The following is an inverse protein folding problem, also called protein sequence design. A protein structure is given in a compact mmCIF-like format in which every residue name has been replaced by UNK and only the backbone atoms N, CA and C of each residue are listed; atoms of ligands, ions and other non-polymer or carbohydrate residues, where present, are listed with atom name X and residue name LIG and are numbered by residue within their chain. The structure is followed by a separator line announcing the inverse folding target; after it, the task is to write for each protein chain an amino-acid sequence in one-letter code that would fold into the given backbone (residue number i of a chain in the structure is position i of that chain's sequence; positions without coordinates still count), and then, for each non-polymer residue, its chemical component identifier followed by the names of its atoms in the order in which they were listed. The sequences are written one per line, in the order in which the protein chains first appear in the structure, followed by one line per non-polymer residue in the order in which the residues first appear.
data_IF_399284647121
#
_entry.id   IF_399284647121
#
_cell.length_a   1.000
_cell.length_b   1.000
_cell.length_c   1.000
_cell.angle_alpha   90.00
_cell.angle_beta   90.00
_cell.angle_gamma   90.00
#
_symmetry.space_group_name_H-M   'P 1'
#
loop_
_entity.id
_entity.type
_entity.pdbx_description
1 polymer ?
#
# COMPACT_ATOMS: atom_id res chain seq x y z
N UNK A 1 3.75 11.87 -16.02
CA UNK A 1 4.16 11.17 -17.60
C UNK A 1 2.83 9.47 -17.30
N UNK A 2 1.91 9.88 -15.48
CA UNK A 2 1.10 8.92 -15.55
C UNK A 2 1.71 7.51 -15.08
N UNK A 3 2.99 7.37 -14.85
CA UNK A 3 3.45 5.83 -14.63
C UNK A 3 2.99 5.79 -12.41
N UNK A 4 2.54 4.43 -12.55
CA UNK A 4 2.94 4.21 -11.24
C UNK A 4 3.29 2.85 -11.45
N UNK A 5 4.09 3.48 -10.14
CA UNK A 5 4.78 2.11 -8.95
C UNK A 5 3.91 1.61 -8.05
N UNK A 6 4.24 0.29 -7.56
CA UNK A 6 3.53 0.00 -6.48
C UNK A 6 4.73 -1.09 -5.49
N UNK A 7 4.76 -0.80 -4.17
CA UNK A 7 5.35 -1.54 -3.17
C UNK A 7 5.12 -2.72 -2.76
N UNK A 8 5.89 -3.73 -2.15
CA UNK A 8 4.84 -4.92 -2.25
C UNK A 8 3.74 -4.60 -0.96
N UNK A 9 2.86 -5.53 -1.03
CA UNK A 9 1.83 -5.37 0.13
C UNK A 9 2.83 -5.93 1.26
N UNK A 10 1.97 -4.78 2.46
CA UNK A 10 2.47 -4.85 3.71
C UNK A 10 1.19 -5.74 4.96
N UNK A 11 1.89 -6.52 5.16
CA UNK A 11 0.84 -6.80 6.29
C UNK A 11 1.65 -6.34 7.58
N UNK A 12 -0.05 -5.60 7.98
CA UNK A 12 -0.38 -4.29 8.80
C UNK A 12 -0.99 -5.34 10.64
N UNK A 13 -0.20 -5.11 11.29
CA UNK A 13 -0.59 -5.65 12.71
C UNK A 13 -0.87 -4.81 13.51
N UNK A 14 -2.48 -4.67 13.70
CA UNK A 14 -3.15 -2.88 14.83
C UNK A 14 -3.38 -3.85 16.33
N UNK A 15 -2.77 -3.34 16.98
CA UNK A 15 -3.12 -3.64 18.30
C UNK A 15 -3.80 -2.00 19.09
N UNK A 16 -5.09 -2.36 19.74
CA UNK A 16 -5.81 -0.96 20.89
C UNK A 16 -5.79 -0.01 19.54
N UNK A 17 -6.14 -0.14 18.21
CA UNK A 17 -6.67 0.51 17.12
C UNK A 17 -5.25 1.82 16.70
N UNK A 18 -3.73 0.87 16.97
CA UNK A 18 -2.39 1.42 16.79
C UNK A 18 -1.56 0.62 15.71
N UNK A 19 -1.19 0.46 14.61
CA UNK A 19 -0.27 0.08 14.12
C UNK A 19 0.94 -0.12 14.88
N UNK A 20 1.07 -1.62 15.01
CA UNK A 20 2.44 -2.07 15.81
C UNK A 20 3.11 -2.51 14.71
N UNK A 21 3.30 -3.37 13.95
CA UNK A 21 3.94 -4.32 13.49
C UNK A 21 3.86 -3.60 11.68
N UNK A 22 4.35 -3.86 10.75
CA UNK A 22 4.43 -3.88 9.58
C UNK A 22 5.52 -4.52 8.48
N UNK A 23 5.35 -5.90 8.00
CA UNK A 23 6.29 -7.07 7.44
C UNK A 23 5.55 -6.61 5.95
N UNK A 24 6.54 -6.21 5.01
CA UNK A 24 6.64 -6.09 3.34
C UNK A 24 6.58 -7.71 3.13
N UNK A 25 5.88 -8.18 2.27
CA UNK A 25 5.94 -9.24 1.37
C UNK A 25 7.08 -9.46 0.22
N UNK A 26 7.25 -10.75 -0.18
CA UNK A 26 7.92 -10.50 -0.72
C UNK A 26 7.89 -11.24 -2.01
N UNK A 27 6.44 -11.79 -2.08
CA UNK A 27 5.85 -12.71 -3.48
C UNK A 27 4.29 -12.51 -2.76
N UNK A 28 3.48 -11.50 -2.47
CA UNK A 28 2.08 -11.69 -1.62
C UNK A 28 0.85 -12.31 -3.03
N UNK A 29 0.44 -13.46 -3.10
CA UNK A 29 -0.61 -13.96 -4.24
C UNK A 29 -1.49 -12.84 -4.38
N UNK A 30 -1.85 -12.13 -3.57
CA UNK A 30 -2.86 -10.58 -3.97
C UNK A 30 -2.04 -9.65 -4.28
N UNK A 31 -1.04 -9.23 -4.79
CA UNK A 31 -0.05 -8.19 -5.25
C UNK A 31 -1.04 -7.53 -6.33
N UNK A 32 -0.97 -8.49 -7.39
CA UNK A 32 -1.80 -7.96 -8.46
C UNK A 32 -3.34 -7.67 -8.58
N UNK A 33 -4.31 -8.27 -7.90
CA UNK A 33 -5.17 -7.75 -7.45
C UNK A 33 -5.34 -6.41 -6.56
N UNK A 34 -4.49 -6.07 -5.94
CA UNK A 34 -4.43 -4.92 -5.32
C UNK A 34 -4.09 -3.98 -6.02
N UNK A 35 -2.97 -3.96 -6.83
CA UNK A 35 -2.80 -3.27 -7.73
C UNK A 35 -3.37 -2.75 -8.97
N UNK A 36 -4.37 -4.02 -9.83
CA UNK A 36 -5.42 -3.12 -10.32
C UNK A 36 -6.68 -2.43 -9.72
N UNK A 37 -6.88 -3.01 -8.18
CA UNK A 37 -7.83 -1.79 -7.39
C UNK A 37 -7.31 -0.55 -7.24
N UNK A 38 -6.27 -0.57 -6.71
CA UNK A 38 -5.56 0.85 -6.48
C UNK A 38 -5.17 1.38 -7.67
N UNK A 39 -4.87 0.58 -8.53
CA UNK A 39 -4.44 1.65 -10.15
C UNK A 39 -5.81 2.36 -10.81
N UNK A 40 -7.04 1.56 -10.46
CA UNK A 40 -8.85 1.76 -11.25
C UNK A 40 -8.88 3.27 -10.16
N UNK A 41 -8.67 3.66 -8.80
CA UNK A 41 -8.40 4.50 -8.20
C UNK A 41 -7.93 5.43 -8.54
N UNK A 42 -6.42 5.65 -8.49
CA UNK A 42 -5.58 6.50 -9.02
C UNK A 42 -5.64 7.17 -10.26
N UNK A 43 -5.70 6.59 -11.50
CA UNK A 43 -7.03 6.61 -12.68
C UNK A 43 -7.93 7.98 -12.94
N UNK A 44 -8.73 7.41 -12.03
CA UNK A 44 -10.07 7.85 -11.57
C UNK A 44 -9.62 9.29 -10.92
N UNK A 45 -9.09 9.41 -10.13
CA UNK A 45 -8.43 10.63 -9.61
C UNK A 45 -7.57 11.53 -9.92
N UNK A 46 -7.03 11.14 -11.39
CA UNK A 46 -6.11 12.19 -11.50
C UNK A 46 -4.74 12.34 -10.46
N UNK A 47 -4.47 11.19 -9.49
CA UNK A 47 -3.65 11.80 -8.62
C UNK A 47 -2.52 11.46 -8.64
N UNK A 48 -1.56 12.18 -7.86
CA UNK A 48 0.58 12.75 -8.21
C UNK A 48 0.22 12.37 -6.68
N UNK A 49 1.48 11.84 -6.95
CA UNK A 49 2.20 11.73 -5.18
C UNK A 49 1.70 10.15 -4.33
N UNK A 50 2.40 10.24 -3.30
CA UNK A 50 2.03 8.62 -2.63
C UNK A 50 0.42 9.02 -2.24
N UNK A 51 -0.02 7.63 -2.30
CA UNK A 51 -0.94 6.87 -1.68
C UNK A 51 -0.81 5.57 -0.67
N UNK A 52 -1.29 5.85 0.07
CA UNK A 52 -1.56 4.10 0.89
C UNK A 52 -3.25 3.69 1.06
N UNK A 53 -3.12 2.33 0.54
CA UNK A 53 -4.62 1.86 0.03
C UNK A 53 -4.47 0.80 1.10
N UNK A 54 -5.46 0.83 2.46
CA UNK A 54 -5.47 -0.48 3.38
C UNK A 54 -6.53 -1.49 2.74
N UNK A 55 -6.29 -2.77 3.35
CA UNK A 55 -7.32 -3.60 2.63
C UNK A 55 -7.27 -4.89 4.08
N UNK A 56 -9.00 -5.07 4.18
CA UNK A 56 -8.63 -6.59 4.49
C UNK A 56 -8.61 -7.70 3.62
N UNK A 57 -7.91 -8.53 4.19
CA UNK A 57 -7.82 -9.96 3.48
C UNK A 57 -9.15 -10.91 3.75
N UNK A 58 -9.97 -11.26 2.98
CA UNK A 58 -11.30 -12.11 3.70
C UNK A 58 -11.50 -12.88 2.88
N UNK A 59 -11.64 -14.27 2.65
CA UNK A 59 -11.26 -15.24 1.89
C UNK A 59 -10.82 -15.41 0.65
N UNK A 60 -9.51 -15.15 0.75
CA UNK A 60 -8.76 -15.15 -0.29
C UNK A 60 -8.54 -13.71 -1.30
N UNK A 61 -9.83 -13.05 -0.93
CA UNK A 61 -9.88 -11.55 -1.84
C UNK A 61 -9.60 -10.35 -0.79
N UNK A 62 -9.80 -9.03 -1.42
CA UNK A 62 -9.51 -7.83 -0.70
C UNK A 62 -10.63 -7.05 -0.78
N UNK A 63 -10.93 -6.86 0.46
CA UNK A 63 -11.97 -5.39 0.48
C UNK A 63 -11.17 -4.36 0.87
N UNK A 64 -12.18 -2.89 0.44
CA UNK A 64 -11.67 -1.78 1.30
C UNK A 64 -11.48 -1.31 2.62
N UNK A 65 -10.21 -0.82 3.04
CA UNK A 65 -10.75 -0.44 4.77
C UNK A 65 -10.63 1.30 4.49
N UNK A 66 -9.24 1.81 4.37
CA UNK A 66 -9.07 2.80 4.70
C UNK A 66 -7.96 3.57 3.27
N UNK A 67 -8.05 4.69 2.99
CA UNK A 67 -7.00 5.85 1.82
C UNK A 67 -6.52 6.87 2.68
N UNK A 68 -4.90 6.14 2.23
CA UNK A 68 -4.56 8.13 2.91
C UNK A 68 -3.72 8.13 1.74
N UNK A 69 -4.05 9.78 1.04
CA UNK A 69 -3.84 10.34 -0.03
C UNK A 69 -2.55 11.31 0.43
N UNK A 70 -1.22 10.42 1.39
CA UNK A 70 0.24 10.55 1.50
C UNK A 70 0.72 9.61 2.26
N UNK A 71 2.05 9.53 2.16
CA UNK A 71 3.36 8.82 2.60
C UNK A 71 2.35 8.72 4.22
N UNK A 72 2.36 6.87 4.53
CA UNK A 72 1.67 6.40 5.60
C UNK A 72 3.13 5.17 6.63
N UNK A 73 2.51 5.13 7.54
CA UNK A 73 3.18 4.35 8.92
C UNK A 73 3.63 3.49 8.07
N UNK A 74 2.75 2.58 8.25
CA UNK A 74 2.87 1.43 7.01
C UNK A 74 4.12 1.29 6.00
N UNK A 75 4.31 2.29 5.65
CA UNK A 75 5.37 2.39 4.40
C UNK A 75 6.53 2.71 4.79
N UNK A 76 6.99 2.99 6.82
CA UNK A 76 8.60 3.50 6.94
C UNK A 76 9.42 2.51 6.36
N UNK A 77 9.43 1.50 6.36
CA UNK A 77 10.54 0.68 5.87
C UNK A 77 10.69 1.03 4.65
N UNK A 78 10.35 1.22 3.70
CA UNK A 78 10.85 1.55 2.45
C UNK A 78 12.18 2.34 2.67
N UNK A 79 12.21 3.17 3.77
CA UNK A 79 13.72 4.05 3.99
C UNK A 79 15.25 3.00 3.70
N UNK A 80 14.83 2.08 4.36
CA UNK A 80 16.16 1.34 4.23
C UNK A 80 15.39 -0.40 3.97
N UNK A 81 14.84 -0.46 3.34
CA UNK A 81 14.15 -2.02 2.72
C UNK A 81 13.71 -1.63 1.59
N UNK A 82 13.62 -0.62 0.85
CA UNK A 82 13.15 -0.60 -1.10
C UNK A 82 14.46 0.48 -1.19
N UNK A 83 14.65 0.05 -3.02
CA UNK A 83 15.53 0.99 -3.42
C UNK A 83 14.82 2.31 -3.14
N UNK A 84 13.88 2.98 -3.46
CA UNK A 84 13.29 4.31 -3.37
C UNK A 84 12.11 3.74 -2.16
N UNK A 85 12.48 5.09 -1.10
CA UNK A 85 11.71 5.63 -0.14
C UNK A 85 10.47 6.28 -0.50
N UNK A 86 9.13 5.87 0.41
CA UNK A 86 8.02 6.68 0.17
C UNK A 86 8.10 8.08 0.30
N UNK A 87 9.23 8.65 0.79
CA UNK A 87 9.33 10.23 0.84
C UNK A 87 10.11 10.59 -0.43
N UNK A 88 10.78 9.90 -1.65
CA UNK A 88 11.60 10.51 -2.17
C UNK A 88 11.21 10.46 -3.72
N UNK A 89 9.79 9.99 -4.02
CA UNK A 89 8.62 9.75 -4.91
C UNK A 89 8.18 11.58 -5.54
#
# INVERSE_FOLDING_TARGET
DGETCFYPLVHNTHESGILRLSVASQAHPLQALAEDYVGRVLQKLDYVGVMAFEFFEVDGGLKANEIAPRVHNSGHWTIEGAECSQFEN
#
